data_IF_442468596937
#
_entry.id   IF_442468596937
#
_cell.length_a   1.000
_cell.length_b   1.000
_cell.length_c   1.000
_cell.angle_alpha   90.00
_cell.angle_beta   90.00
_cell.angle_gamma   90.00
#
_symmetry.space_group_name_H-M   'P 1'
#
loop_
_entity.id
_entity.type
_entity.pdbx_description
1 polymer ?
#
# COMPACT_ATOMS: atom_id res chain seq x y z
N UNK A 1 -43.04 -57.73 -31.66
CA UNK A 1 -44.11 -56.83 -31.09
C UNK A 1 -43.78 -57.19 -29.34
N UNK A 2 -44.39 -56.02 -28.92
CA UNK A 2 -44.37 -55.98 -27.34
C UNK A 2 -43.50 -56.51 -26.39
N UNK A 3 -42.92 -55.74 -25.12
CA UNK A 3 -43.66 -54.62 -24.60
C UNK A 3 -42.25 -53.64 -23.85
N UNK A 4 -42.53 -52.74 -23.67
CA UNK A 4 -41.77 -51.59 -22.75
C UNK A 4 -42.00 -52.09 -21.37
N UNK A 5 -40.71 -51.83 -20.44
CA UNK A 5 -40.54 -52.00 -19.10
C UNK A 5 -39.38 -50.29 -18.51
N UNK A 6 -40.22 -49.96 -17.81
CA UNK A 6 -39.94 -48.59 -17.09
C UNK A 6 -38.90 -48.76 -16.10
N UNK A 7 -37.56 -47.79 -15.97
CA UNK A 7 -36.92 -47.14 -15.07
C UNK A 7 -36.53 -45.99 -14.78
N UNK A 8 -37.30 -45.96 -13.98
CA UNK A 8 -36.67 -43.93 -13.47
C UNK A 8 -35.91 -43.91 -12.72
N UNK A 9 -34.99 -43.19 -13.39
CA UNK A 9 -33.54 -42.59 -13.22
C UNK A 9 -34.25 -40.99 -12.46
N UNK A 10 -34.16 -40.99 -11.18
CA UNK A 10 -34.30 -39.52 -11.08
C UNK A 10 -33.06 -38.87 -11.47
N UNK A 11 -32.92 -38.04 -11.59
CA UNK A 11 -31.82 -36.83 -12.37
C UNK A 11 -31.90 -35.81 -11.15
N UNK A 12 -31.09 -36.31 -10.46
CA UNK A 12 -30.18 -34.78 -9.61
C UNK A 12 -29.90 -33.96 -10.09
N UNK A 13 -31.30 -32.40 -10.52
CA UNK A 13 -30.35 -31.10 -10.87
C UNK A 13 -29.41 -30.13 -9.86
N UNK A 14 -28.52 -30.52 -10.39
CA UNK A 14 -27.21 -30.06 -9.45
C UNK A 14 -27.04 -28.50 -10.01
N UNK A 15 -28.05 -27.75 -9.42
CA UNK A 15 -27.85 -26.30 -9.61
C UNK A 15 -26.53 -25.86 -9.37
N UNK A 16 -25.39 -25.93 -9.89
CA UNK A 16 -24.28 -25.41 -10.21
C UNK A 16 -24.30 -23.61 -10.15
N UNK A 17 -24.84 -22.73 -9.00
CA UNK A 17 -25.17 -22.06 -8.57
C UNK A 17 -23.18 -21.37 -8.94
N UNK A 18 -23.15 -20.76 -10.02
CA UNK A 18 -21.94 -20.02 -10.35
C UNK A 18 -22.34 -18.97 -9.38
N UNK A 19 -21.00 -18.93 -8.62
CA UNK A 19 -20.98 -17.82 -7.75
C UNK A 19 -19.91 -16.91 -8.59
N UNK A 20 -20.67 -15.93 -9.07
CA UNK A 20 -19.50 -14.93 -10.12
C UNK A 20 -19.13 -13.94 -9.07
N UNK A 21 -17.54 -15.19 -8.79
CA UNK A 21 -16.68 -13.58 -8.30
C UNK A 21 -16.71 -12.68 -8.85
N UNK A 22 -17.65 -11.34 -9.18
CA UNK A 22 -16.93 -10.69 -9.75
C UNK A 22 -15.72 -9.73 -9.29
N UNK A 23 -14.69 -10.64 -10.30
CA UNK A 23 -13.13 -10.19 -9.69
C UNK A 23 -12.99 -8.82 -10.25
N UNK A 24 -13.14 -7.51 -9.35
CA UNK A 24 -13.07 -5.89 -10.24
C UNK A 24 -11.93 -5.98 -11.13
N UNK A 25 -12.11 -5.94 -12.32
CA UNK A 25 -11.69 -5.64 -13.39
C UNK A 25 -10.63 -4.03 -13.40
N UNK A 26 -9.57 -4.24 -14.13
CA UNK A 26 -8.70 -3.17 -13.58
C UNK A 26 -9.36 -2.36 -14.57
N UNK A 27 -9.80 -0.89 -13.66
CA UNK A 27 -9.93 0.32 -14.56
C UNK A 27 -8.91 1.19 -15.22
N UNK A 28 -9.15 0.77 -16.67
CA UNK A 28 -7.86 1.70 -17.83
C UNK A 28 -8.70 3.05 -17.89
N UNK A 29 -7.93 4.09 -17.86
CA UNK A 29 -8.40 5.35 -18.57
C UNK A 29 -7.36 5.52 -19.83
N UNK A 30 -8.53 5.89 -20.55
CA UNK A 30 -7.68 5.85 -21.94
C UNK A 30 -6.70 7.44 -22.41
N UNK A 31 -6.63 8.41 -21.60
CA UNK A 31 -6.48 9.68 -21.07
C UNK A 31 -6.32 10.05 -19.83
N UNK A 32 -5.75 11.25 -19.42
CA UNK A 32 -5.70 11.76 -18.07
C UNK A 32 -6.99 12.60 -18.12
N UNK A 33 -7.65 12.46 -16.95
CA UNK A 33 -8.88 13.15 -17.00
C UNK A 33 -8.47 14.88 -16.59
N UNK A 34 -10.00 15.21 -16.64
CA UNK A 34 -9.33 16.99 -16.76
C UNK A 34 -9.09 17.38 -15.66
N UNK A 35 -9.87 16.93 -14.18
CA UNK A 35 -8.92 16.96 -13.50
C UNK A 35 -7.63 17.20 -13.14
N UNK A 36 -7.14 15.59 -13.14
CA UNK A 36 -6.03 15.23 -13.49
C UNK A 36 -4.97 15.98 -14.30
N UNK A 37 -5.35 16.42 -15.12
CA UNK A 37 -5.08 17.21 -15.80
C UNK A 37 -4.09 19.05 -15.12
N UNK A 38 -5.36 19.42 -14.72
CA UNK A 38 -5.31 20.78 -14.07
C UNK A 38 -4.43 20.92 -12.67
N UNK A 39 -4.18 19.63 -12.50
CA UNK A 39 -3.23 19.36 -11.14
C UNK A 39 -1.96 19.37 -11.91
N UNK A 40 -1.73 18.65 -12.67
CA UNK A 40 -0.28 18.33 -13.62
C UNK A 40 0.22 19.91 -13.83
N UNK A 41 -0.75 20.20 -14.74
CA UNK A 41 -0.55 21.82 -15.47
C UNK A 41 0.16 22.96 -14.01
N UNK A 42 -0.37 23.10 -12.74
CA UNK A 42 0.24 23.70 -11.80
C UNK A 42 1.33 22.94 -10.96
N UNK A 43 1.15 21.60 -10.70
CA UNK A 43 1.89 20.85 -9.98
C UNK A 43 3.61 20.33 -10.49
N UNK A 44 3.15 20.25 -11.85
CA UNK A 44 4.48 20.48 -12.42
C UNK A 44 5.47 21.56 -12.25
N UNK A 45 5.20 22.86 -11.38
CA UNK A 45 6.25 23.83 -11.43
C UNK A 45 5.94 24.26 -9.67
N UNK A 46 5.11 23.92 -9.08
CA UNK A 46 4.80 23.74 -7.61
C UNK A 46 5.93 22.62 -6.87
N UNK A 47 5.45 21.51 -7.31
CA UNK A 47 6.21 20.26 -6.67
C UNK A 47 6.75 19.18 -7.68
N UNK A 48 7.91 20.21 -8.60
CA UNK A 48 8.49 19.03 -9.22
C UNK A 48 9.28 18.25 -9.07
N UNK A 49 9.57 17.69 -8.25
CA UNK A 49 9.93 16.39 -8.03
C UNK A 49 8.75 15.14 -7.95
N UNK A 50 7.28 15.44 -7.31
CA UNK A 50 6.52 14.73 -7.41
C UNK A 50 5.85 14.43 -8.84
N UNK A 51 5.78 15.36 -9.63
CA UNK A 51 5.95 15.49 -11.08
C UNK A 51 6.38 14.94 -11.52
N UNK A 52 7.65 14.07 -11.60
CA UNK A 52 8.80 13.71 -11.77
C UNK A 52 8.83 12.70 -11.86
N UNK A 53 8.67 12.26 -10.04
CA UNK A 53 8.53 10.71 -9.74
C UNK A 53 6.96 9.94 -10.33
N UNK A 54 6.03 11.01 -10.27
CA UNK A 54 4.90 10.44 -10.80
C UNK A 54 4.88 10.21 -12.38
N UNK A 55 5.39 11.00 -13.50
CA UNK A 55 5.98 10.85 -14.61
C UNK A 55 6.79 9.71 -15.16
N UNK A 56 7.85 9.51 -14.26
CA UNK A 56 7.98 7.92 -14.13
C UNK A 56 7.93 6.35 -14.21
N UNK A 57 6.54 6.90 -13.33
CA UNK A 57 5.69 5.43 -13.06
C UNK A 57 4.96 4.59 -13.65
N UNK A 58 4.60 3.47 -13.62
CA UNK A 58 3.87 2.91 -14.76
C UNK A 58 2.36 3.52 -14.45
N UNK A 59 2.01 4.23 -13.15
CA UNK A 59 0.71 4.95 -13.33
C UNK A 59 0.43 5.51 -14.10
N UNK A 60 1.64 6.56 -14.52
CA UNK A 60 1.57 7.70 -15.32
C UNK A 60 1.14 7.16 -17.19
N UNK A 61 2.15 6.05 -17.48
CA UNK A 61 2.15 5.63 -18.36
C UNK A 61 0.78 4.59 -18.26
N UNK A 62 -0.44 4.19 -17.20
CA UNK A 62 -1.49 3.81 -17.17
C UNK A 62 -2.66 4.55 -17.40
N UNK A 63 -2.42 6.30 -17.28
CA UNK A 63 -2.94 7.37 -17.26
C UNK A 63 -3.83 7.39 -15.86
N UNK A 64 -3.03 6.98 -15.14
CA UNK A 64 -4.14 6.89 -13.59
C UNK A 64 -3.00 8.40 -12.93
N UNK A 65 -3.86 9.75 -12.90
CA UNK A 65 -3.25 10.64 -12.54
C UNK A 65 -3.69 10.88 -10.97
N UNK A 66 -3.27 12.21 -10.86
CA UNK A 66 -3.30 12.50 -9.65
C UNK A 66 -4.60 12.58 -9.40
N UNK A 67 -5.85 13.04 -9.96
CA UNK A 67 -7.31 13.11 -9.43
C UNK A 67 -7.49 11.64 -9.26
N UNK A 68 -7.22 10.65 -10.19
CA UNK A 68 -7.91 9.02 -9.94
C UNK A 68 -7.20 8.65 -8.32
N UNK A 69 -6.55 8.94 -7.62
CA UNK A 69 -5.80 8.66 -6.57
C UNK A 69 -6.84 9.86 -5.42
N UNK A 70 -6.43 10.79 -5.27
CA UNK A 70 -6.64 12.11 -4.76
C UNK A 70 -7.72 12.20 -4.19
N UNK A 71 -8.24 11.94 -5.45
CA UNK A 71 -9.94 12.54 -5.57
C UNK A 71 -11.01 12.43 -4.27
N UNK A 72 -11.52 12.94 -4.32
CA UNK A 72 -12.45 12.75 -2.91
C UNK A 72 -14.13 13.37 -3.57
N UNK A 73 -15.02 12.48 -2.73
CA UNK A 73 -16.65 12.74 -3.11
C UNK A 73 -16.84 14.21 -2.67
N UNK A 74 -17.32 15.03 -2.91
CA UNK A 74 -18.23 16.61 -2.78
C UNK A 74 -18.62 16.76 -0.93
N UNK A 75 -19.48 15.29 -1.20
CA UNK A 75 -20.04 15.39 0.67
C UNK A 75 -19.22 14.79 1.65
N UNK A 76 -17.76 14.62 0.79
CA UNK A 76 -16.85 13.90 1.85
C UNK A 76 -16.22 15.43 2.73
N UNK A 77 -16.59 14.96 4.20
CA UNK A 77 -16.37 16.22 4.97
C UNK A 77 -15.06 16.32 5.68
N UNK A 78 -14.33 15.18 5.42
CA UNK A 78 -12.91 15.12 5.58
C UNK A 78 -11.41 15.08 4.33
N UNK A 79 -12.35 15.64 3.44
CA UNK A 79 -11.30 15.77 1.89
C UNK A 79 -11.30 17.73 2.35
N UNK A 80 -10.00 18.00 1.96
CA UNK A 80 -9.69 19.00 2.09
C UNK A 80 -9.95 20.02 0.61
N UNK A 81 -10.74 21.20 0.67
CA UNK A 81 -11.00 22.04 -0.58
C UNK A 81 -9.64 22.09 -1.12
N UNK A 82 -9.15 21.89 -2.09
CA UNK A 82 -7.87 22.82 -2.91
C UNK A 82 -8.39 23.35 -4.13
N UNK A 83 -8.12 24.70 -4.09
CA UNK A 83 -9.01 25.11 -5.60
C UNK A 83 -10.34 24.71 -6.16
N UNK A 84 -10.61 24.31 -6.94
CA UNK A 84 -11.75 23.81 -7.05
C UNK A 84 -12.20 22.11 -7.23
N UNK A 85 -11.56 21.18 -6.64
CA UNK A 85 -11.31 20.15 -6.46
C UNK A 85 -11.53 19.89 -4.98
N UNK A 86 -12.35 18.77 -4.73
CA UNK A 86 -11.88 18.30 -3.11
C UNK A 86 -11.26 16.79 -3.37
N UNK A 87 -10.21 17.07 -2.12
CA UNK A 87 -8.99 15.86 -2.64
C UNK A 87 -8.67 15.31 -1.11
N UNK A 88 -8.26 13.61 -0.90
CA UNK A 88 -7.62 13.73 -0.09
C UNK A 88 -6.10 13.50 -0.05
N UNK A 89 -5.56 14.25 1.33
CA UNK A 89 -3.91 14.26 1.10
C UNK A 89 -3.50 12.61 1.35
N UNK A 90 -4.08 12.30 2.14
CA UNK A 90 -3.40 10.32 2.19
C UNK A 90 -4.12 9.77 1.06
N UNK A 91 -3.67 8.78 0.43
CA UNK A 91 -4.43 7.87 -0.50
C UNK A 91 -4.01 6.73 0.54
N UNK A 92 -5.18 6.19 0.89
CA UNK A 92 -5.19 4.89 1.63
C UNK A 92 -5.52 3.49 0.95
N UNK A 93 -5.24 2.29 1.36
CA UNK A 93 -5.25 0.53 0.66
C UNK A 93 -6.89 1.10 -0.18
N UNK A 94 -7.69 1.40 0.82
CA UNK A 94 -9.47 0.96 0.19
C UNK A 94 -9.13 1.97 -0.95
N UNK A 95 -8.63 3.28 -1.61
CA UNK A 95 -7.92 3.27 -2.50
C UNK A 95 -7.20 2.77 -3.64
N UNK A 96 -6.40 2.12 -3.12
CA UNK A 96 -5.58 1.11 -3.98
C UNK A 96 -6.44 -0.17 -4.71
N UNK A 97 -7.23 -1.01 -3.69
CA UNK A 97 -7.94 -1.91 -4.35
C UNK A 97 -9.24 -1.28 -4.40
N UNK A 98 -9.36 -0.20 -5.33
CA UNK A 98 -10.30 0.40 -6.81
C UNK A 98 -9.41 -0.69 -7.79
N UNK A 99 -8.34 -0.62 -7.96
CA UNK A 99 -7.77 -1.29 -9.03
C UNK A 99 -7.02 -2.34 -8.56
N UNK A 100 -6.24 -2.16 -7.24
CA UNK A 100 -5.95 -3.61 -7.05
C UNK A 100 -6.35 -4.70 -6.15
N UNK A 101 -7.65 -5.09 -5.94
CA UNK A 101 -8.36 -5.60 -5.33
C UNK A 101 -7.73 -7.10 -4.67
N UNK A 102 -6.79 -7.55 -5.45
CA UNK A 102 -6.31 -8.85 -4.81
C UNK A 102 -5.46 -8.54 -4.31
N UNK A 103 -4.04 -7.17 -4.88
CA UNK A 103 -3.17 -7.46 -3.48
C UNK A 103 -3.84 -6.65 -2.20
N UNK A 104 -4.75 -5.57 -2.65
CA UNK A 104 -5.44 -5.14 -0.96
C UNK A 104 -6.01 -6.30 -0.42
N UNK A 105 -6.50 -7.04 -1.08
CA UNK A 105 -7.19 -8.38 0.25
C UNK A 105 -6.16 -9.17 0.68
N UNK A 106 -4.91 -9.36 0.16
CA UNK A 106 -4.01 -10.12 0.64
C UNK A 106 -3.72 -9.39 1.92
N UNK A 107 -3.06 -8.16 1.64
CA UNK A 107 -2.09 -7.35 2.32
C UNK A 107 -3.05 -7.43 3.51
N UNK A 108 -4.53 -6.95 3.84
CA UNK A 108 -5.46 -6.22 4.80
C UNK A 108 -5.58 -7.91 5.33
N UNK A 109 -5.24 -9.09 5.09
CA UNK A 109 -5.59 -10.18 5.50
C UNK A 109 -4.28 -10.74 6.45
N UNK A 110 -3.33 -9.64 6.05
CA UNK A 110 -1.70 -10.25 6.52
C UNK A 110 -1.72 -9.39 7.96
N UNK A 111 -0.23 -10.40 8.45
CA UNK A 111 -0.18 -9.60 10.02
C UNK A 111 0.64 -7.86 9.71
N UNK A 112 1.19 -7.58 8.26
CA UNK A 112 1.49 -6.46 8.07
C UNK A 112 0.48 -5.19 8.43
N UNK A 113 -1.03 -5.44 7.92
CA UNK A 113 -1.75 -4.54 7.89
C UNK A 113 -2.24 -4.70 9.29
N UNK A 114 -1.68 -5.40 10.76
CA UNK A 114 -2.07 -5.08 11.93
C UNK A 114 -0.85 -4.94 12.69
N UNK A 115 0.28 -4.27 11.71
CA UNK A 115 1.49 -4.65 12.58
C UNK A 115 1.19 -2.90 13.84
N UNK A 116 0.27 -2.12 13.07
CA UNK A 116 -0.30 -0.77 14.84
C UNK A 116 -0.62 -1.58 15.71
N UNK A 117 -0.97 -2.55 16.07
CA UNK A 117 -1.70 -2.77 16.74
C UNK A 117 -0.79 -3.83 18.13
N UNK A 118 0.42 -3.82 17.80
CA UNK A 118 1.71 -3.55 19.35
C UNK A 118 2.15 -2.59 19.80
N UNK A 119 1.74 -1.86 19.55
CA UNK A 119 1.50 -0.12 19.93
C UNK A 119 0.45 -0.48 21.08
N UNK A 120 -0.94 -1.03 20.82
CA UNK A 120 -1.80 -1.23 22.39
C UNK A 120 -1.40 -2.33 22.86
N UNK A 121 -0.08 -2.69 22.73
CA UNK A 121 0.04 -4.07 23.80
C UNK A 121 1.34 -3.64 24.83
N UNK A 122 1.48 -4.56 25.86
CA UNK A 122 2.68 -4.83 26.73
C UNK A 122 4.13 -4.51 25.80
N UNK A 123 4.52 -4.59 24.86
CA UNK A 123 5.40 -4.75 24.38
C UNK A 123 6.09 -3.25 23.74
N UNK A 124 4.92 -2.30 23.78
CA UNK A 124 5.42 -1.01 23.52
C UNK A 124 5.72 -0.16 24.72
N UNK A 125 5.68 -0.56 26.61
CA UNK A 125 5.79 -0.23 27.04
C UNK A 125 7.40 0.11 27.75
N UNK A 126 7.92 -0.01 26.94
CA UNK A 126 9.84 0.06 26.83
C UNK A 126 9.65 1.66 26.04
N UNK A 127 8.85 1.85 25.42
CA UNK A 127 9.39 2.88 23.93
C UNK A 127 8.32 4.18 24.96
N UNK A 128 7.16 3.72 25.34
CA UNK A 128 5.67 4.90 25.79
C UNK A 128 6.38 4.87 27.25
N UNK A 129 6.88 4.53 27.81
CA UNK A 129 6.93 4.40 29.27
C UNK A 129 8.21 4.35 30.09
N UNK A 130 9.25 3.32 29.98
CA UNK A 130 10.65 3.30 30.42
C UNK A 130 11.29 4.21 29.98
N UNK A 131 11.78 4.28 28.51
CA UNK A 131 12.83 5.01 27.73
C UNK A 131 11.92 6.40 27.21
N UNK A 132 10.63 6.31 27.58
CA UNK A 132 9.99 6.97 26.91
C UNK A 132 9.89 8.31 27.19
N UNK A 133 10.55 10.02 26.99
CA UNK A 133 10.55 11.51 26.82
C UNK A 133 9.31 11.78 26.62
N UNK A 134 8.44 11.97 27.68
CA UNK A 134 6.87 12.69 26.81
C UNK A 134 7.27 14.35 26.28
N UNK A 135 8.66 14.59 26.50
CA UNK A 135 8.50 16.06 26.58
C UNK A 135 8.47 16.53 25.14
N UNK A 136 8.64 15.73 23.59
CA UNK A 136 7.60 16.11 22.56
C UNK A 136 6.26 15.70 21.90
N UNK A 137 6.02 16.97 22.87
CA UNK A 137 4.70 17.19 22.42
C UNK A 137 3.41 16.26 23.39
N UNK A 138 4.04 15.98 24.46
CA UNK A 138 3.37 15.42 25.25
C UNK A 138 3.01 13.24 25.15
N UNK A 139 4.35 12.99 23.88
CA UNK A 139 4.49 11.51 23.31
C UNK A 139 6.20 11.43 23.51
N UNK A 140 6.26 10.20 23.79
CA UNK A 140 7.57 9.59 23.44
C UNK A 140 8.26 9.86 22.13
N UNK A 141 9.24 10.49 22.13
CA UNK A 141 9.53 10.78 21.00
C UNK A 141 10.59 9.52 19.88
N UNK A 142 10.62 8.30 20.90
CA UNK A 142 11.05 7.05 20.43
C UNK A 142 10.27 6.47 19.90
N UNK A 143 9.09 6.57 20.41
CA UNK A 143 7.91 5.82 20.06
C UNK A 143 7.52 6.40 19.03
N UNK A 144 7.38 8.02 18.37
CA UNK A 144 6.93 8.68 17.15
C UNK A 144 7.54 8.52 16.41
N UNK A 145 9.56 8.80 16.36
CA UNK A 145 10.08 8.16 15.43
C UNK A 145 10.97 6.86 15.33
N UNK A 146 10.66 6.09 16.07
CA UNK A 146 11.33 4.82 16.02
C UNK A 146 10.27 3.86 15.79
N UNK A 147 9.58 2.77 16.66
CA UNK A 147 8.17 2.18 16.60
C UNK A 147 7.07 2.34 15.64
N UNK A 148 6.38 3.69 15.67
CA UNK A 148 5.31 3.77 14.85
C UNK A 148 5.88 4.65 13.68
N UNK A 149 7.30 4.66 13.07
CA UNK A 149 7.69 4.94 11.61
C UNK A 149 7.93 3.22 10.92
N UNK A 150 7.88 2.49 11.82
CA UNK A 150 7.62 0.69 10.97
C UNK A 150 6.44 0.24 11.30
N UNK A 151 5.85 0.21 12.25
CA UNK A 151 4.81 -0.53 12.63
C UNK A 151 3.53 0.58 11.98
N UNK A 152 3.65 1.77 11.63
CA UNK A 152 2.12 2.78 12.07
C UNK A 152 1.45 3.14 13.25
N UNK A 153 0.74 4.58 12.78
CA UNK A 153 -0.17 4.89 14.13
C UNK A 153 -1.16 4.53 13.24
N UNK A 154 -2.37 5.86 14.35
CA UNK A 154 -3.90 6.39 13.79
C UNK A 154 -3.47 7.59 13.34
N UNK A 155 -3.89 7.84 12.33
CA UNK A 155 -3.98 9.22 11.88
C UNK A 155 -4.93 9.73 11.95
N UNK A 156 -5.03 10.99 12.36
CA UNK A 156 -5.96 12.28 12.24
C UNK A 156 -6.02 13.41 11.77
N UNK A 157 -7.58 13.78 11.12
CA UNK A 157 -6.99 14.48 10.59
C UNK A 157 -7.94 15.64 10.63
N UNK A 158 -7.61 16.83 10.70
CA UNK A 158 -8.32 18.48 11.14
C UNK A 158 -8.32 19.25 9.57
N UNK A 159 -9.53 19.90 9.50
CA UNK A 159 -9.81 20.71 8.32
C UNK A 159 -9.71 19.90 7.21
N UNK A 160 -9.50 18.91 6.82
CA UNK A 160 -9.12 18.47 5.67
C UNK A 160 -7.56 18.07 5.38
N UNK A 161 -6.88 18.47 6.67
CA UNK A 161 -5.48 17.51 6.87
C UNK A 161 -5.09 16.82 7.13
N UNK A 162 -4.01 16.08 7.82
CA UNK A 162 -3.48 15.23 8.36
C UNK A 162 -2.93 15.93 9.66
N UNK A 163 -3.26 15.57 10.86
CA UNK A 163 -2.53 16.46 11.88
C UNK A 163 -0.96 15.71 12.35
N UNK A 164 -0.05 17.22 12.51
CA UNK A 164 1.24 17.14 12.09
C UNK A 164 1.82 15.78 13.85
N UNK A 165 1.02 15.83 14.65
CA UNK A 165 1.68 14.54 15.38
C UNK A 165 0.98 13.18 15.19
N UNK A 166 0.60 12.69 13.89
CA UNK A 166 0.47 11.52 13.47
C UNK A 166 0.57 11.42 12.13
N UNK A 167 1.24 12.46 11.27
CA UNK A 167 1.68 12.71 10.11
C UNK A 167 2.62 13.68 9.73
N UNK A 168 4.22 13.02 9.14
CA UNK A 168 3.85 11.45 8.69
C UNK A 168 4.12 10.43 8.83
N UNK A 169 3.46 9.21 8.53
CA UNK A 169 3.76 8.12 8.70
C UNK A 169 3.00 7.10 7.61
N UNK A 170 4.39 6.25 7.89
CA UNK A 170 4.42 5.35 6.47
C UNK A 170 5.08 3.98 6.87
N UNK A 171 4.45 3.83 8.07
CA UNK A 171 4.35 2.24 8.81
C UNK A 171 3.49 1.30 8.49
N UNK A 172 3.62 0.06 8.20
CA UNK A 172 3.58 -0.99 7.24
C UNK A 172 1.83 -1.16 8.04
N UNK A 173 1.86 -1.15 9.21
CA UNK A 173 0.52 -0.98 9.42
C UNK A 173 -0.92 -0.23 9.89
N UNK A 174 -0.40 1.54 9.60
CA UNK A 174 -1.22 2.45 9.84
C UNK A 174 -2.55 2.76 9.67
N UNK A 175 -3.50 2.70 10.61
CA UNK A 175 -4.81 2.91 10.73
C UNK A 175 -5.05 4.47 10.44
N UNK A 176 -6.06 3.89 8.86
CA UNK A 176 -6.11 5.45 8.08
C UNK A 176 -7.58 5.77 8.46
N UNK A 177 -8.12 7.14 7.97
CA UNK A 177 -8.96 7.80 8.51
C UNK A 177 -10.52 7.08 8.11
N UNK A 178 -10.32 6.31 6.60
CA UNK A 178 -11.72 5.56 6.34
C UNK A 178 -11.64 3.88 7.00
N UNK A 179 -10.79 3.45 8.24
CA UNK A 179 -11.01 2.38 8.75
C UNK A 179 -9.93 1.67 7.93
N UNK A 180 -9.51 1.60 6.86
CA UNK A 180 -8.73 0.64 6.09
C UNK A 180 -7.50 0.69 6.89
N UNK A 181 -6.19 -0.62 7.09
CA UNK A 181 -5.55 -0.73 7.62
C UNK A 181 -4.44 -0.92 6.57
N UNK A 182 -3.21 -0.27 6.65
CA UNK A 182 -1.53 -0.60 6.31
C UNK A 182 -1.24 1.16 5.30
N UNK A 183 0.06 0.68 4.87
CA UNK A 183 0.71 2.02 4.43
C UNK A 183 0.73 1.32 2.70
N UNK A 184 0.36 1.17 1.85
CA UNK A 184 0.97 0.70 0.72
C UNK A 184 1.60 1.27 -0.16
N UNK A 185 2.65 2.31 0.27
CA UNK A 185 3.86 2.88 0.30
C UNK A 185 5.24 2.82 0.90
N UNK A 186 4.58 1.49 1.87
CA UNK A 186 5.58 1.11 2.90
C UNK A 186 7.02 0.45 2.35
N UNK A 187 6.49 -0.30 0.85
CA UNK A 187 7.51 -0.78 0.07
C UNK A 187 7.68 -0.13 -1.09
N UNK A 188 7.10 0.20 -2.28
CA UNK A 188 7.14 0.68 -3.40
C UNK A 188 6.35 2.10 -3.22
N UNK A 189 7.28 3.40 -2.92
CA UNK A 189 7.16 4.50 -2.07
C UNK A 189 6.13 5.23 -3.60
N UNK A 190 5.69 6.42 -2.99
CA UNK A 190 5.27 7.33 -3.89
C UNK A 190 6.14 8.03 -4.44
N UNK A 191 6.07 8.88 -5.37
CA UNK A 191 5.16 8.32 -6.41
C UNK A 191 5.65 8.06 -7.80
N UNK A 192 6.47 6.56 -7.75
CA UNK A 192 7.24 6.13 -8.31
C UNK A 192 6.31 4.83 -8.70
N UNK A 193 5.98 4.39 -7.33
CA UNK A 193 4.87 2.50 -7.26
C UNK A 193 5.98 1.57 -7.85
N UNK A 194 7.20 2.05 -7.91
CA UNK A 194 8.13 0.87 -9.01
C UNK A 194 7.90 -0.90 -7.90
N UNK A 195 7.53 -1.80 -9.07
CA UNK A 195 7.79 -3.03 -8.39
C UNK A 195 9.65 -3.41 -7.80
N UNK A 196 9.99 -2.94 -8.77
CA UNK A 196 11.83 -3.45 -8.55
C UNK A 196 11.97 -2.45 -7.47
N UNK A 197 11.74 -1.60 -6.76
CA UNK A 197 11.70 -1.05 -5.48
C UNK A 197 11.49 -1.77 -4.58
N UNK A 198 10.40 -2.45 -4.59
CA UNK A 198 9.77 -3.39 -3.57
C UNK A 198 10.20 -4.74 -3.51
N UNK A 199 11.15 -5.09 -4.49
CA UNK A 199 11.75 -6.44 -5.38
C UNK A 199 13.68 -6.41 -4.77
N UNK A 200 13.78 -5.48 -4.06
CA UNK A 200 15.11 -4.41 -3.93
C UNK A 200 14.73 -5.01 -1.85
N UNK A 201 15.82 -5.97 -1.63
CA UNK A 201 16.10 -6.34 0.38
C UNK A 201 16.17 -5.20 1.03
N UNK A 202 16.98 -3.88 0.91
CA UNK A 202 17.19 -3.01 1.12
C UNK A 202 15.60 -2.21 1.63
N UNK A 203 14.72 -2.36 0.99
CA UNK A 203 13.58 -1.50 1.02
C UNK A 203 12.84 -2.38 2.24
N UNK A 204 12.96 -3.90 2.47
CA UNK A 204 12.46 -4.47 3.83
C UNK A 204 13.58 -3.89 4.88
N UNK A 205 14.66 -3.49 4.70
CA UNK A 205 15.78 -3.10 5.84
C UNK A 205 15.45 -1.94 6.05
N UNK A 206 14.17 -1.34 6.21
CA UNK A 206 13.85 0.05 6.31
C UNK A 206 13.66 -0.42 7.81
N UNK A 207 12.57 -1.32 8.19
CA UNK A 207 11.59 -2.09 8.81
C UNK A 207 12.58 -3.23 10.15
N UNK A 208 13.36 -4.25 8.85
CA UNK A 208 13.56 -5.55 9.32
C UNK A 208 15.39 -5.93 9.35
N UNK A 209 15.97 -4.61 10.45
CA UNK A 209 17.42 -4.69 10.91
C UNK A 209 17.19 -4.52 12.52
N UNK A 210 18.74 -4.47 12.63
CA UNK A 210 18.98 -4.04 13.95
C UNK A 210 18.68 -5.25 15.31
N UNK A 211 18.59 -5.42 16.70
CA UNK A 211 18.82 -5.83 17.26
C UNK A 211 17.87 -7.06 17.82
N UNK A 212 16.49 -6.44 17.38
CA UNK A 212 15.20 -7.39 18.21
C UNK A 212 15.05 -7.98 16.62
N UNK A 213 14.76 -7.82 15.58
CA UNK A 213 14.92 -8.99 14.40
C UNK A 213 16.04 -8.37 13.39
N UNK A 214 16.98 -9.41 12.91
CA UNK A 214 18.21 -8.45 12.07
C UNK A 214 18.03 -9.65 10.88
N UNK A 215 16.80 -9.28 10.16
CA UNK A 215 17.16 -10.44 9.05
C UNK A 215 17.70 -9.43 7.58
N UNK A 216 17.91 -8.04 7.61
CA UNK A 216 18.55 -7.48 6.78
C UNK A 216 20.31 -7.83 6.47
N UNK A 217 20.35 -8.23 8.41
CA UNK A 217 22.26 -8.58 8.45
C UNK A 217 22.73 -10.11 8.36
N UNK A 218 21.24 -10.71 8.63
CA UNK A 218 21.37 -12.08 8.04
C UNK A 218 21.38 -12.65 6.43
N UNK A 219 20.50 -11.74 5.50
CA UNK A 219 20.33 -11.94 3.80
C UNK A 219 21.80 -11.13 3.69
N UNK A 220 22.10 -10.06 4.22
CA UNK A 220 23.66 -9.31 3.64
C UNK A 220 24.80 -10.21 3.52
N UNK A 221 24.37 -10.92 4.83
CA UNK A 221 25.90 -11.31 5.16
C UNK A 221 25.66 -13.20 4.55
N UNK A 222 24.59 -13.72 4.38
CA UNK A 222 24.56 -14.59 3.41
C UNK A 222 25.05 -14.75 1.84
N UNK A 223 25.18 -16.16 1.84
CA UNK A 223 25.35 -16.40 0.08
C UNK A 223 24.15 -16.01 -0.80
N UNK A 224 22.92 -16.03 -0.37
CA UNK A 224 21.92 -15.53 -1.18
C UNK A 224 21.93 -13.77 -1.24
N UNK A 225 21.82 -13.49 -0.40
CA UNK A 225 22.50 -11.88 -0.28
C UNK A 225 23.70 -11.28 -1.38
N UNK A 226 24.86 -11.99 -0.71
CA UNK A 226 26.34 -11.98 -1.73
C UNK A 226 25.89 -11.83 -3.30
N UNK A 227 25.49 -13.40 -3.56
CA UNK A 227 24.73 -13.98 -4.56
C UNK A 227 23.81 -12.83 -5.75
N UNK A 228 23.54 -11.87 -4.54
CA UNK A 228 22.10 -10.81 -5.40
C UNK A 228 22.89 -9.67 -5.46
N UNK A 229 23.73 -9.14 -4.87
CA UNK A 229 24.54 -7.96 -4.93
C UNK A 229 25.40 -8.21 -5.99
N UNK A 230 25.91 -9.32 -6.73
CA UNK A 230 27.10 -9.98 -7.34
C UNK A 230 26.20 -9.51 -8.84
N UNK A 231 24.91 -9.95 -8.65
CA UNK A 231 24.24 -9.66 -9.98
C UNK A 231 23.79 -8.97 -10.27
N UNK A 232 22.77 -7.98 -9.29
CA UNK A 232 21.91 -7.33 -9.43
C UNK A 232 21.69 -6.60 -10.63
N UNK A 233 22.37 -6.55 -11.40
CA UNK A 233 22.77 -5.45 -12.68
C UNK A 233 22.20 -6.67 -13.89
N UNK A 234 22.66 -8.13 -13.66
CA UNK A 234 21.63 -9.12 -14.38
C UNK A 234 20.48 -9.16 -13.80
N UNK A 235 19.86 -8.97 -13.07
CA UNK A 235 18.34 -9.22 -12.80
C UNK A 235 17.67 -8.57 -13.85
N UNK A 236 16.18 -9.12 -13.73
CA UNK A 236 15.14 -8.29 -14.22
C UNK A 236 13.94 -7.65 -13.47
N UNK A 237 14.25 -6.47 -12.46
CA UNK A 237 13.64 -6.39 -11.38
C UNK A 237 11.99 -5.53 -11.75
N UNK A 238 12.23 -5.45 -13.35
CA UNK A 238 11.11 -4.47 -13.35
C UNK A 238 10.18 -4.96 -14.16
N UNK A 239 10.26 -6.75 -14.60
CA UNK A 239 9.64 -7.73 -15.18
C UNK A 239 7.88 -7.71 -14.37
N UNK A 240 7.29 -7.96 -15.18
CA UNK A 240 5.78 -8.11 -14.80
C UNK A 240 5.65 -9.33 -13.91
N UNK A 241 6.35 -10.74 -14.62
CA UNK A 241 6.88 -11.47 -14.31
C UNK A 241 8.25 -11.77 -13.82
N UNK A 242 8.28 -12.48 -12.40
CA UNK A 242 9.31 -12.61 -12.13
C UNK A 242 10.11 -14.53 -11.94
N UNK A 243 10.25 -14.41 -12.79
CA UNK A 243 10.91 -16.02 -12.77
C UNK A 243 11.97 -16.70 -12.50
N UNK A 244 12.28 -17.65 -11.59
CA UNK A 244 13.43 -18.22 -10.90
C UNK A 244 14.50 -18.73 -12.16
N UNK A 245 15.01 -18.26 -12.00
CA UNK A 245 16.36 -18.80 -13.20
C UNK A 245 16.35 -18.12 -15.01
N UNK A 246 15.63 -16.83 -14.59
CA UNK A 246 15.60 -16.30 -15.95
C UNK A 246 15.57 -15.09 -15.75
N UNK A 247 14.93 -14.23 -15.18
CA UNK A 247 14.90 -12.80 -14.10
C UNK A 247 15.45 -12.63 -13.27
N UNK A 248 15.91 -13.73 -12.32
CA UNK A 248 16.93 -13.70 -10.95
C UNK A 248 17.37 -15.48 -10.69
#
# INVERSE_FOLDING_TARGET
MKRYGLTLCAGILITLLWCSIAGAQPVFYPHLSKESRACVECHKDSTPGLYQQWGNSKHFRGNVGCYECHGAQTTDREALKHYNFRIHVIVTPKNCGRCHATEYTQFENSHHAKAAEILGSLDNELAEVVEGNKAFQGRSALLVNGCKQCHGSIIKIKNGQPTTDTWPNDGIGRINIDGSRGSCTACHFRHTFSAAQARQPETCGRCHLGPDHPQKEIYEESRHGIAYFDNKTKMNLESAKWVVGEDY
#
